data_IF_021264681092
#
_entry.id   IF_021264681092
#
_cell.length_a   1.000
_cell.length_b   1.000
_cell.length_c   1.000
_cell.angle_alpha   90.00
_cell.angle_beta   90.00
_cell.angle_gamma   90.00
#
_symmetry.space_group_name_H-M   'P 1'
#
loop_
_entity.id
_entity.type
_entity.pdbx_description
1 polymer ?
#
# COMPACT_ATOMS: atom_id res chain seq x y z
N UNK A 1 -41.48 -3.08 75.00
CA UNK A 1 -40.26 -3.82 74.97
C UNK A 1 -39.61 -3.02 74.05
N UNK A 2 -37.90 -3.38 74.11
CA UNK A 2 -37.04 -2.50 73.34
C UNK A 2 -37.42 -1.37 72.55
N UNK A 3 -37.48 0.02 72.59
CA UNK A 3 -36.09 1.01 73.02
C UNK A 3 -36.18 1.76 71.16
N UNK A 4 -35.04 2.73 71.49
CA UNK A 4 -35.24 3.83 70.86
C UNK A 4 -33.63 3.92 69.99
N UNK A 5 -33.42 4.76 69.16
CA UNK A 5 -34.02 5.85 68.61
C UNK A 5 -33.07 6.39 66.96
N UNK A 6 -33.08 7.27 66.41
CA UNK A 6 -33.78 8.93 66.38
C UNK A 6 -33.26 9.01 64.90
N UNK A 7 -33.02 10.58 64.62
CA UNK A 7 -32.42 11.04 63.42
C UNK A 7 -33.36 11.51 62.58
N UNK A 8 -34.65 12.25 62.47
CA UNK A 8 -34.81 13.69 62.38
C UNK A 8 -34.62 14.14 60.93
N UNK A 9 -35.37 15.07 60.33
CA UNK A 9 -36.19 16.42 60.24
C UNK A 9 -35.00 17.21 59.22
N UNK A 10 -35.10 17.88 58.31
CA UNK A 10 -36.13 19.32 58.75
C UNK A 10 -36.94 19.98 57.07
N UNK A 11 -37.77 20.78 57.92
CA UNK A 11 -38.83 21.25 57.23
C UNK A 11 -38.01 22.32 56.04
N UNK A 12 -39.04 22.74 55.03
CA UNK A 12 -38.58 23.63 53.78
C UNK A 12 -38.44 25.19 54.39
N UNK A 13 -37.89 25.46 53.42
CA UNK A 13 -37.42 27.26 52.81
C UNK A 13 -37.63 27.68 51.64
N UNK A 14 -38.42 28.53 51.35
CA UNK A 14 -38.33 29.37 50.16
C UNK A 14 -36.58 30.20 49.26
N UNK A 15 -36.25 30.18 48.81
CA UNK A 15 -34.98 30.95 48.04
C UNK A 15 -35.20 31.58 47.01
N UNK A 16 -34.36 32.83 46.96
CA UNK A 16 -34.89 33.84 45.87
C UNK A 16 -34.08 34.04 44.87
N UNK A 17 -34.32 34.75 43.53
CA UNK A 17 -33.53 34.51 42.42
C UNK A 17 -32.01 34.55 42.33
N UNK A 18 -31.66 33.69 40.98
CA UNK A 18 -30.05 33.48 41.12
C UNK A 18 -29.85 35.10 39.99
N UNK A 19 -28.90 36.14 40.70
CA UNK A 19 -28.53 36.48 39.92
C UNK A 19 -27.54 36.18 38.88
N UNK A 20 -27.75 36.95 37.45
CA UNK A 20 -27.36 36.76 36.04
C UNK A 20 -25.91 37.17 36.50
N UNK A 21 -24.82 36.30 36.46
CA UNK A 21 -23.47 36.51 36.30
C UNK A 21 -22.60 36.36 34.72
N UNK A 22 -21.99 37.50 34.44
CA UNK A 22 -21.70 37.40 33.12
C UNK A 22 -20.74 35.97 33.12
N UNK A 23 -21.62 35.36 31.40
CA UNK A 23 -20.85 33.99 30.82
C UNK A 23 -19.43 34.85 30.36
N UNK A 24 -18.35 34.58 30.94
CA UNK A 24 -16.93 34.83 30.84
C UNK A 24 -17.12 34.29 29.49
N UNK A 25 -16.34 34.22 28.13
CA UNK A 25 -15.85 33.39 26.99
C UNK A 25 -14.77 32.79 27.31
N UNK A 26 -15.34 31.58 26.83
CA UNK A 26 -13.96 30.31 27.12
C UNK A 26 -13.13 30.41 27.04
N UNK A 27 -11.83 30.77 27.17
CA UNK A 27 -10.29 30.91 26.46
C UNK A 27 -10.06 29.79 25.22
N UNK A 28 -9.73 30.54 24.14
CA UNK A 28 -9.87 29.17 22.83
C UNK A 28 -8.54 28.81 23.13
N UNK A 29 -9.08 27.64 23.03
CA UNK A 29 -8.12 26.34 23.28
C UNK A 29 -7.15 26.55 21.73
N UNK A 30 -5.81 26.58 21.77
CA UNK A 30 -5.26 26.21 20.34
C UNK A 30 -5.69 25.26 19.14
N UNK A 31 -6.41 25.83 18.65
CA UNK A 31 -6.60 25.44 17.27
C UNK A 31 -5.24 24.50 16.58
N UNK A 32 -5.87 23.29 16.18
CA UNK A 32 -4.70 22.72 15.51
C UNK A 32 -4.50 23.55 14.42
N UNK A 33 -3.13 24.59 13.91
CA UNK A 33 -2.69 24.89 12.84
C UNK A 33 -2.41 23.96 11.76
N UNK A 34 -3.59 22.80 11.31
CA UNK A 34 -3.34 22.10 10.28
C UNK A 34 -2.95 22.92 9.19
N UNK A 35 -1.67 22.80 8.81
CA UNK A 35 -1.07 23.81 7.33
C UNK A 35 -2.18 23.53 6.15
N UNK A 36 -1.94 24.48 5.34
CA UNK A 36 -2.39 24.98 3.76
C UNK A 36 -2.72 23.28 3.45
N UNK A 37 -3.69 23.50 2.21
CA UNK A 37 -4.21 22.10 1.46
C UNK A 37 -2.68 22.43 0.30
N UNK A 38 -1.87 21.38 -0.54
CA UNK A 38 -1.19 21.38 -1.43
C UNK A 38 0.30 21.11 -0.74
N UNK A 39 0.77 19.89 -0.44
CA UNK A 39 2.32 19.41 -0.47
C UNK A 39 2.46 18.42 -0.86
N UNK A 40 2.91 18.02 -2.13
CA UNK A 40 3.07 16.71 -2.42
C UNK A 40 4.05 16.65 -1.28
N UNK A 41 3.36 15.42 -0.08
CA UNK A 41 4.63 14.70 0.44
C UNK A 41 5.79 14.23 -0.42
N UNK A 42 6.98 14.35 0.01
CA UNK A 42 7.97 13.84 -1.11
C UNK A 42 8.22 12.28 -0.39
N UNK A 43 7.88 11.65 -1.15
CA UNK A 43 7.52 9.69 -0.93
C UNK A 43 9.31 9.60 -1.10
N UNK A 44 9.95 8.89 0.14
CA UNK A 44 11.22 8.23 -0.33
C UNK A 44 10.86 7.55 -0.45
N UNK A 45 12.29 6.73 -0.84
CA UNK A 45 12.35 5.84 -2.22
C UNK A 45 12.07 4.28 -0.84
N UNK A 46 12.76 4.59 0.38
CA UNK A 46 12.30 2.98 1.62
C UNK A 46 10.86 3.06 1.63
N UNK A 47 9.68 4.34 1.64
CA UNK A 47 8.78 4.19 1.87
C UNK A 47 8.16 3.90 0.20
N UNK A 48 8.10 4.07 -0.53
CA UNK A 48 7.92 3.76 -1.74
C UNK A 48 7.73 1.73 -1.71
N UNK A 49 9.34 1.74 -1.45
CA UNK A 49 9.31 0.09 -1.91
C UNK A 49 8.60 -0.55 -0.42
N UNK A 50 8.69 0.32 0.95
CA UNK A 50 7.85 -0.85 1.50
C UNK A 50 6.30 -1.01 1.13
N UNK A 51 5.50 0.44 1.07
CA UNK A 51 4.02 0.46 0.28
C UNK A 51 4.42 -0.75 -1.32
N UNK A 52 5.39 -1.08 -2.02
CA UNK A 52 5.03 -2.09 -3.31
C UNK A 52 5.27 -3.65 -1.98
N UNK A 53 5.92 -3.79 -1.08
CA UNK A 53 5.79 -4.67 -0.59
C UNK A 53 4.01 -5.35 -0.05
N UNK A 54 3.13 -4.24 0.49
CA UNK A 54 1.91 -4.28 1.02
C UNK A 54 2.22 -4.69 2.24
N UNK A 55 1.35 -4.50 3.47
CA UNK A 55 1.70 -4.82 4.68
C UNK A 55 1.20 -6.29 4.69
N UNK A 56 2.13 -7.13 5.49
CA UNK A 56 2.14 -8.59 5.21
C UNK A 56 1.64 -8.87 6.80
N UNK A 57 1.40 -8.10 7.75
CA UNK A 57 0.25 -8.62 8.85
C UNK A 57 -0.55 -7.45 8.98
N UNK A 58 -1.31 -7.64 9.64
CA UNK A 58 -2.84 -6.39 10.28
C UNK A 58 -1.59 -6.00 11.37
N UNK A 59 -0.66 -6.31 11.80
CA UNK A 59 0.11 -5.49 12.95
C UNK A 59 1.48 -5.03 11.93
N UNK A 60 1.64 -4.76 11.12
CA UNK A 60 2.63 -3.90 10.59
C UNK A 60 2.35 -2.36 10.46
N UNK A 61 2.34 -1.87 11.30
CA UNK A 61 1.60 -0.66 11.46
C UNK A 61 3.39 0.72 10.41
N UNK A 62 4.32 -0.24 10.07
CA UNK A 62 5.15 0.70 9.41
C UNK A 62 4.81 0.71 7.77
N UNK A 63 4.54 -0.96 7.35
CA UNK A 63 4.20 -0.89 6.59
C UNK A 63 2.62 -0.07 5.75
N UNK A 64 1.65 -0.23 7.23
CA UNK A 64 0.55 0.98 6.63
C UNK A 64 0.77 2.37 6.85
N UNK A 65 2.22 2.74 7.82
CA UNK A 65 1.87 4.41 7.22
C UNK A 65 2.80 4.57 6.14
N UNK A 66 3.84 3.78 5.29
CA UNK A 66 4.65 3.81 4.03
C UNK A 66 3.64 3.78 3.05
N UNK A 67 2.50 2.63 2.83
CA UNK A 67 1.07 2.52 2.14
C UNK A 67 0.56 4.04 2.19
N UNK A 68 -0.21 4.35 3.41
CA UNK A 68 -0.73 5.82 3.25
C UNK A 68 -0.39 7.16 2.19
N UNK A 69 1.22 7.01 2.82
CA UNK A 69 1.99 8.30 2.39
C UNK A 69 1.84 7.99 0.98
N UNK A 70 2.44 6.72 0.33
CA UNK A 70 2.13 6.34 -0.97
C UNK A 70 1.16 6.21 -1.76
N UNK A 71 0.15 6.23 -1.17
CA UNK A 71 -1.38 6.58 -1.66
C UNK A 71 -1.54 8.01 -2.00
N UNK A 72 -1.30 8.96 -0.75
CA UNK A 72 -1.35 10.49 -1.22
C UNK A 72 -0.75 10.90 -2.26
N UNK A 73 0.56 10.00 -2.99
CA UNK A 73 1.54 10.78 -3.67
C UNK A 73 1.05 10.55 -4.97
N UNK A 74 0.62 11.55 -5.96
CA UNK A 74 -0.49 11.19 -6.91
C UNK A 74 0.08 9.96 -8.26
N UNK A 75 1.49 10.19 -8.43
CA UNK A 75 2.27 8.79 -9.29
C UNK A 75 2.02 7.87 -8.74
N UNK A 76 3.13 7.71 -7.19
CA UNK A 76 3.32 6.58 -6.48
C UNK A 76 1.62 5.64 -6.31
N UNK A 77 0.79 6.26 -5.65
CA UNK A 77 -0.72 5.88 -5.80
C UNK A 77 -1.12 5.38 -6.50
N UNK A 78 -1.12 5.53 -7.64
CA UNK A 78 -1.72 5.07 -9.18
C UNK A 78 -0.99 3.64 -9.31
N UNK A 79 0.56 3.33 -9.13
CA UNK A 79 1.13 2.42 -9.44
C UNK A 79 1.13 1.59 -8.12
N UNK A 80 1.12 1.91 -6.53
CA UNK A 80 0.58 1.18 -5.51
C UNK A 80 -1.51 0.38 -5.22
N UNK A 81 -1.76 1.22 -5.97
CA UNK A 81 -3.19 0.89 -6.00
C UNK A 81 -3.09 -0.38 -7.52
N UNK A 82 -2.89 -0.24 -8.73
CA UNK A 82 -2.66 -0.91 -9.67
C UNK A 82 -1.91 -2.69 -9.17
N UNK A 83 -0.92 -2.07 -8.15
CA UNK A 83 -0.95 -3.52 -7.12
C UNK A 83 -1.30 -4.47 -6.76
N UNK A 84 -1.57 -3.53 -5.44
CA UNK A 84 -2.79 -4.14 -4.68
C UNK A 84 -4.13 -4.87 -5.72
N UNK A 85 -4.87 -3.79 -6.63
CA UNK A 85 -5.63 -4.93 -7.57
C UNK A 85 -5.72 -6.18 -7.92
N UNK A 86 -3.92 -6.46 -8.47
CA UNK A 86 -3.47 -7.23 -9.39
C UNK A 86 -3.26 -8.09 -8.11
N UNK A 87 -2.05 -8.28 -6.94
CA UNK A 87 -2.27 -9.10 -5.77
C UNK A 87 -3.81 -9.27 -5.72
N UNK A 88 -4.10 -9.13 -5.63
CA UNK A 88 -5.82 -9.37 -4.95
C UNK A 88 -6.20 -10.16 -5.61
N UNK A 89 -6.29 -9.89 -7.52
CA UNK A 89 -6.66 -10.86 -8.09
C UNK A 89 -6.06 -12.49 -8.44
N UNK A 90 -4.84 -11.95 -7.83
CA UNK A 90 -3.24 -12.91 -7.92
C UNK A 90 -4.05 -14.07 -6.80
N UNK A 91 -4.19 -13.64 -5.21
CA UNK A 91 -4.68 -14.48 -4.36
C UNK A 91 -6.14 -14.96 -4.59
N UNK A 92 -6.93 -14.51 -5.23
CA UNK A 92 -7.98 -14.95 -5.91
C UNK A 92 -8.34 -16.39 -6.63
N UNK A 93 -7.43 -16.46 -7.14
CA UNK A 93 -6.88 -17.41 -7.64
C UNK A 93 -5.78 -18.48 -7.55
N UNK A 94 -5.33 -18.43 -6.14
CA UNK A 94 -4.64 -19.23 -4.97
C UNK A 94 -2.90 -18.94 -5.22
N UNK A 95 -2.66 -17.75 -6.00
CA UNK A 95 -1.49 -17.45 -6.57
C UNK A 95 -1.24 -16.44 -5.34
N UNK A 96 0.06 -16.81 -4.81
CA UNK A 96 1.07 -15.71 -3.54
C UNK A 96 2.17 -15.60 -3.77
N UNK A 97 2.72 -14.32 -4.23
CA UNK A 97 4.32 -13.90 -4.42
C UNK A 97 4.92 -14.46 -3.54
N UNK A 98 4.95 -14.91 -2.22
CA UNK A 98 5.49 -15.21 -0.90
C UNK A 98 5.92 -16.26 -1.03
N UNK A 99 5.08 -17.53 -2.00
CA UNK A 99 5.52 -18.98 -2.16
C UNK A 99 6.53 -19.43 -3.82
N UNK A 100 7.01 -17.93 -4.04
CA UNK A 100 7.89 -17.95 -5.74
C UNK A 100 9.06 -17.90 -5.04
N UNK A 101 9.84 -18.51 -5.41
CA UNK A 101 11.19 -18.51 -4.43
C UNK A 101 12.57 -17.80 -5.13
N UNK A 102 12.52 -16.69 -4.49
CA UNK A 102 13.34 -15.54 -5.25
C UNK A 102 15.19 -15.90 -5.35
N UNK A 103 14.95 -16.89 -6.11
CA UNK A 103 16.23 -16.72 -7.02
C UNK A 103 16.58 -15.01 -7.45
N UNK A 104 17.31 -14.16 -7.10
CA UNK A 104 17.69 -12.84 -6.85
C UNK A 104 18.08 -12.62 -8.07
N UNK A 105 16.60 -11.80 -8.53
CA UNK A 105 17.28 -11.33 -10.10
C UNK A 105 17.57 -9.77 -10.49
N UNK A 106 19.19 -10.14 -10.55
CA UNK A 106 20.08 -9.56 -11.55
C UNK A 106 19.44 -8.02 -11.55
N UNK A 107 19.86 -7.19 -10.77
CA UNK A 107 19.66 -5.45 -10.96
C UNK A 107 19.72 -4.98 -12.23
N UNK A 108 20.94 -5.78 -12.94
CA UNK A 108 21.05 -5.20 -14.41
C UNK A 108 19.84 -6.07 -15.35
N UNK A 109 19.01 -7.00 -14.93
CA UNK A 109 17.83 -6.62 -15.36
C UNK A 109 16.23 -5.70 -15.39
N UNK A 110 16.99 -5.33 -14.01
CA UNK A 110 15.84 -4.22 -13.93
C UNK A 110 16.30 -3.38 -14.60
N UNK A 111 17.37 -2.41 -14.83
CA UNK A 111 18.08 -1.76 -15.38
C UNK A 111 17.79 -2.12 -16.80
N UNK A 112 17.87 -3.18 -17.67
CA UNK A 112 17.35 -3.64 -19.13
C UNK A 112 15.44 -3.04 -19.05
N UNK A 113 15.14 -3.16 -17.91
CA UNK A 113 13.52 -3.49 -17.98
C UNK A 113 13.22 -1.83 -18.24
N UNK A 114 14.00 -1.14 -17.15
CA UNK A 114 13.84 0.43 -17.44
C UNK A 114 13.99 1.04 -18.49
N UNK A 115 15.32 0.87 -19.36
CA UNK A 115 15.57 1.24 -20.42
C UNK A 115 14.55 0.83 -21.41
N UNK A 116 13.25 0.09 -21.22
CA UNK A 116 12.62 -0.58 -22.34
C UNK A 116 12.82 -1.74 -22.91
N UNK A 117 13.78 -2.47 -22.93
CA UNK A 117 14.37 -3.59 -23.33
C UNK A 117 13.84 -4.91 -23.39
N UNK A 118 11.96 -4.88 -22.65
CA UNK A 118 11.57 -5.83 -22.42
C UNK A 118 11.21 -7.10 -23.27
N UNK A 119 11.38 -7.01 -24.64
CA UNK A 119 11.31 -8.02 -25.93
C UNK A 119 12.85 -8.44 -26.24
N UNK A 120 13.73 -8.11 -25.49
CA UNK A 120 15.00 -8.15 -25.53
C UNK A 120 15.95 -9.17 -23.95
N UNK A 121 15.50 -8.66 -22.83
CA UNK A 121 15.64 -9.31 -21.83
C UNK A 121 14.86 -10.82 -21.77
N UNK A 122 16.04 -11.60 -22.03
CA UNK A 122 14.86 -13.35 -21.02
C UNK A 122 14.49 -13.17 -19.88
N UNK A 123 13.61 -13.44 -19.38
CA UNK A 123 13.16 -13.57 -18.11
C UNK A 123 13.68 -14.00 -17.42
N UNK A 124 14.24 -14.05 -15.86
CA UNK A 124 15.19 -14.08 -15.31
C UNK A 124 14.91 -16.06 -14.91
N UNK A 125 15.46 -16.84 -14.76
CA UNK A 125 15.17 -17.96 -13.98
C UNK A 125 14.80 -17.89 -13.03
N UNK A 126 13.35 -18.71 -12.27
CA UNK A 126 13.20 -18.61 -11.08
C UNK A 126 12.08 -17.74 -11.14
N UNK A 127 11.99 -16.96 -12.19
CA UNK A 127 11.11 -16.00 -11.86
C UNK A 127 9.47 -15.88 -11.65
N UNK A 128 9.15 -16.75 -11.87
CA UNK A 128 7.66 -17.86 -11.66
C UNK A 128 8.03 -19.25 -11.63
N UNK A 129 6.84 -19.94 -11.48
CA UNK A 129 6.43 -21.23 -11.22
C UNK A 129 6.01 -21.07 -12.42
N UNK A 130 6.17 -22.41 -13.69
CA UNK A 130 5.36 -22.70 -14.98
C UNK A 130 3.74 -22.62 -15.20
N UNK A 131 3.40 -23.48 -13.72
CA UNK A 131 2.21 -23.71 -13.61
C UNK A 131 1.27 -22.56 -12.77
N UNK A 132 2.25 -21.51 -12.19
CA UNK A 132 1.62 -19.92 -12.35
C UNK A 132 1.36 -19.03 -13.85
N UNK A 133 2.69 -19.10 -14.34
CA UNK A 133 2.60 -18.20 -15.40
C UNK A 133 0.96 -18.69 -16.21
N UNK A 134 0.94 -20.28 -16.80
CA UNK A 134 -0.23 -20.53 -17.33
C UNK A 134 -1.32 -20.82 -17.03
N UNK A 135 -1.87 -20.60 -15.61
CA UNK A 135 -2.80 -20.64 -14.65
C UNK A 135 -3.34 -18.44 -14.48
N UNK A 136 -2.05 -17.70 -14.53
CA UNK A 136 -2.09 -16.67 -14.82
C UNK A 136 -2.86 -16.01 -16.18
N UNK A 137 -1.90 -16.88 -17.53
CA UNK A 137 -2.46 -16.55 -18.72
C UNK A 137 -3.41 -17.13 -19.01
N UNK A 138 -4.00 -18.45 -18.72
CA UNK A 138 -5.42 -18.88 -18.84
C UNK A 138 -6.44 -18.19 -18.37
N UNK A 139 -6.26 -17.36 -16.82
CA UNK A 139 -7.06 -16.23 -16.39
C UNK A 139 -7.24 -15.27 -17.23
N UNK A 140 -6.24 -14.69 -17.77
CA UNK A 140 -5.82 -13.37 -18.76
C UNK A 140 -6.90 -14.01 -20.06
N UNK A 141 -6.97 -14.85 -20.55
CA UNK A 141 -7.56 -15.42 -22.07
C UNK A 141 -9.13 -15.35 -21.45
N UNK A 142 -9.67 -16.12 -20.44
CA UNK A 142 -10.76 -16.09 -19.88
C UNK A 142 -11.80 -15.22 -19.24
N UNK A 143 -11.07 -13.99 -18.65
CA UNK A 143 -11.25 -13.07 -18.15
C UNK A 143 -11.20 -11.52 -18.11
N UNK A 144 -11.96 -10.95 -18.99
CA UNK A 144 -11.84 -9.50 -19.48
C UNK A 144 -11.07 -8.75 -18.13
N UNK A 145 -11.64 -8.40 -17.32
CA UNK A 145 -11.29 -7.21 -15.92
C UNK A 145 -9.84 -8.06 -15.42
N UNK A 146 -9.50 -9.16 -15.41
CA UNK A 146 -8.44 -9.28 -14.90
C UNK A 146 -6.96 -9.15 -15.96
N UNK A 147 -7.49 -9.31 -16.95
CA UNK A 147 -6.98 -8.68 -18.47
C UNK A 147 -6.47 -7.69 -18.15
N UNK A 148 -7.47 -6.75 -17.77
CA UNK A 148 -7.59 -5.59 -18.17
C UNK A 148 -6.70 -4.77 -17.11
N UNK A 149 -7.16 -5.01 -15.75
CA UNK A 149 -6.32 -5.01 -14.96
C UNK A 149 -4.80 -5.10 -14.76
N UNK A 150 -4.54 -6.29 -15.40
CA UNK A 150 -2.98 -7.09 -15.47
C UNK A 150 -2.28 -5.92 -16.69
N UNK A 151 -2.80 -5.36 -17.72
CA UNK A 151 -2.41 -4.73 -18.78
C UNK A 151 -1.80 -2.64 -17.99
N UNK A 152 -3.47 -2.56 -17.08
CA UNK A 152 -2.73 -1.32 -16.04
C UNK A 152 -2.00 -1.84 -15.22
N UNK A 153 -1.80 -2.92 -14.72
CA UNK A 153 -0.42 -2.97 -13.60
C UNK A 153 0.76 -2.67 -14.31
N UNK A 154 1.07 -3.63 -15.36
CA UNK A 154 1.89 -3.59 -16.25
C UNK A 154 2.50 -2.13 -16.73
N UNK A 155 1.48 -1.21 -17.26
CA UNK A 155 1.90 -0.49 -17.68
C UNK A 155 2.07 0.64 -16.78
N UNK A 156 1.92 0.57 -15.41
CA UNK A 156 2.10 1.93 -14.16
C UNK A 156 3.45 1.40 -13.78
N UNK A 157 3.51 0.00 -13.11
CA UNK A 157 4.98 -0.39 -12.70
C UNK A 157 5.94 0.06 -13.48
N UNK A 158 6.07 -0.27 -14.67
CA UNK A 158 6.69 0.06 -15.96
C UNK A 158 7.41 1.19 -15.77
N UNK A 159 6.07 2.12 -16.16
CA UNK A 159 6.45 3.61 -15.55
C UNK A 159 7.37 4.22 -14.50
N UNK A 160 6.56 3.49 -13.36
CA UNK A 160 7.51 3.69 -12.25
C UNK A 160 9.23 3.20 -12.23
N UNK A 161 9.76 1.76 -12.79
CA UNK A 161 10.79 1.48 -13.54
C UNK A 161 11.22 2.49 -14.37
N UNK A 162 11.19 3.09 -14.84
CA UNK A 162 11.42 4.17 -16.02
C UNK A 162 11.97 5.53 -15.64
N UNK A 163 10.96 6.03 -14.86
CA UNK A 163 11.12 6.68 -14.06
C UNK A 163 12.37 6.80 -12.87
N UNK A 164 12.72 5.78 -12.16
CA UNK A 164 13.18 5.49 -10.93
C UNK A 164 14.51 4.98 -11.10
N UNK A 165 14.54 3.69 -11.71
CA UNK A 165 15.40 2.65 -11.45
C UNK A 165 16.70 3.13 -12.20
N UNK A 166 16.82 4.38 -13.33
CA UNK A 166 18.30 5.16 -13.54
C UNK A 166 19.11 5.67 -12.12
N UNK A 167 17.99 6.41 -11.61
CA UNK A 167 19.09 7.04 -10.16
C UNK A 167 19.19 6.71 -9.10
N UNK A 168 18.95 5.13 -9.28
CA UNK A 168 18.98 3.69 -7.81
C UNK A 168 19.90 3.34 -7.70
N UNK A 169 20.77 3.13 -6.18
CA UNK A 169 21.73 1.82 -6.13
C UNK A 169 20.93 0.53 -6.38
N UNK A 170 22.12 -0.55 -6.73
CA UNK A 170 21.96 -1.88 -6.70
C UNK A 170 21.31 -2.54 -5.76
N UNK A 171 21.65 -2.38 -4.69
CA UNK A 171 20.96 -2.66 -3.10
C UNK A 171 19.14 -2.03 -3.35
N UNK A 172 19.14 -0.66 -3.56
CA UNK A 172 17.80 -0.11 -3.93
C UNK A 172 17.09 -0.88 -4.77
N UNK A 173 17.61 -1.87 -5.72
CA UNK A 173 17.02 -2.55 -7.03
C UNK A 173 16.65 -3.66 -6.22
N UNK A 174 17.71 -4.15 -5.37
CA UNK A 174 17.65 -5.61 -5.24
C UNK A 174 16.14 -5.44 -3.97
N UNK A 175 15.93 -4.39 -3.13
CA UNK A 175 15.12 -4.57 -2.21
C UNK A 175 13.91 -4.01 -2.86
N UNK A 176 13.79 -3.62 -3.96
CA UNK A 176 12.46 -3.22 -5.21
C UNK A 176 12.13 -4.44 -5.92
N UNK A 177 13.17 -5.36 -6.06
CA UNK A 177 13.04 -6.45 -6.96
C UNK A 177 12.07 -7.79 -5.59
N UNK A 178 12.59 -7.81 -4.45
CA UNK A 178 11.99 -8.28 -2.97
C UNK A 178 10.74 -8.27 -2.87
N UNK A 179 10.23 -7.05 -3.68
CA UNK A 179 8.68 -6.57 -3.29
C UNK A 179 7.62 -7.97 -4.15
N UNK A 180 6.29 -7.79 -3.09
CA UNK A 180 5.50 -8.43 -3.49
C UNK A 180 5.08 -7.97 -5.32
N UNK A 181 5.26 -6.67 -5.42
CA UNK A 181 4.67 -6.35 -6.16
C UNK A 181 5.42 -6.39 -7.43
N UNK A 182 7.19 -6.48 -7.37
CA UNK A 182 7.83 -6.77 -8.44
C UNK A 182 7.53 -8.26 -8.43
N UNK A 183 7.60 -9.46 -8.06
CA UNK A 183 7.15 -10.57 -8.34
C UNK A 183 6.20 -10.40 -8.92
N UNK A 184 4.72 -9.98 -8.92
CA UNK A 184 3.95 -9.85 -9.47
C UNK A 184 4.01 -9.50 -10.96
N UNK A 185 4.77 -8.60 -11.50
CA UNK A 185 5.51 -7.99 -12.15
C UNK A 185 6.00 -8.89 -13.27
N UNK A 186 6.56 -9.72 -12.71
CA UNK A 186 7.84 -10.98 -13.21
C UNK A 186 6.59 -11.50 -13.86
N UNK A 187 5.85 -12.21 -12.82
CA UNK A 187 4.73 -13.57 -12.84
C UNK A 187 3.89 -12.65 -14.58
N UNK A 188 3.30 -11.79 -14.25
CA UNK A 188 2.03 -11.50 -14.69
C UNK A 188 2.73 -10.56 -16.70
N UNK A 189 4.43 -10.18 -16.08
CA UNK A 189 4.68 -10.37 -17.66
C UNK A 189 5.12 -11.31 -18.37
N UNK A 190 5.57 -12.57 -18.15
CA UNK A 190 6.00 -13.60 -18.15
C UNK A 190 4.31 -14.41 -18.92
N UNK A 191 3.19 -13.95 -18.00
CA UNK A 191 1.67 -15.02 -18.76
C UNK A 191 1.41 -13.64 -19.93
N UNK A 192 1.73 -12.57 -20.09
CA UNK A 192 1.16 -11.46 -20.88
C UNK A 192 2.48 -11.80 -22.00
N UNK A 193 3.44 -12.40 -22.26
CA UNK A 193 4.32 -12.62 -23.31
C UNK A 193 5.00 -11.04 -23.75
N UNK A 194 5.59 -10.31 -22.42
CA UNK A 194 5.96 -9.26 -22.38
C UNK A 194 7.26 -9.48 -23.14
N UNK A 195 7.88 -10.63 -21.61
CA UNK A 195 9.15 -11.09 -22.25
C UNK A 195 9.68 -12.15 -22.95
N UNK A 196 10.84 -12.26 -23.74
CA UNK A 196 11.57 -13.26 -24.33
C UNK A 196 11.25 -14.94 -23.17
N UNK A 197 10.41 -15.85 -24.21
CA UNK A 197 10.77 -16.96 -23.61
C UNK A 197 12.18 -17.55 -23.20
N UNK A 198 12.47 -18.24 -21.94
CA UNK A 198 13.84 -18.73 -21.84
C UNK A 198 14.14 -19.61 -22.49
#
# INVERSE_FOLDING_TARGET
DHDRPDNREFRPATQRPAETRPVVPPAAAPRPTTGHPGGNEDLSLPDLIRALHVPETPDDMAGFRALQRALRHHKAGQVVQAAQDMLTLLSQDGLYMDDIDPDAVDPRFWRRIAAGERRAAPAPAGAADAAAVDACAARMRSNTVYRDTAQHFLRRFDQMLADMVPDISDEAIEALAATRSARAFLLVGCAAGVFEPA
#
